data_IF_612675933367
#
_entry.id   IF_612675933367
#
_cell.length_a   1.000
_cell.length_b   1.000
_cell.length_c   1.000
_cell.angle_alpha   90.00
_cell.angle_beta   90.00
_cell.angle_gamma   90.00
#
_symmetry.space_group_name_H-M   'P 1'
#
loop_
_entity.id
_entity.type
_entity.pdbx_description
1 polymer ?
#
# COMPACT_ATOMS: atom_id res chain seq x y z
N UNK A 1 -4.32 -71.98 61.56
CA UNK A 1 -2.91 -71.50 60.79
C UNK A 1 -2.81 -71.04 59.84
N UNK A 2 -2.03 -70.51 60.10
CA UNK A 2 -1.39 -69.20 59.56
C UNK A 2 -1.82 -67.56 58.96
N UNK A 3 -1.37 -66.73 60.01
CA UNK A 3 -1.41 -65.45 59.93
C UNK A 3 -0.83 -64.75 58.63
N UNK A 4 -1.17 -63.44 57.78
CA UNK A 4 -0.49 -62.93 57.24
C UNK A 4 -1.47 -61.22 57.48
N UNK A 5 -0.78 -60.54 58.41
CA UNK A 5 -0.97 -58.96 58.45
C UNK A 5 0.06 -58.49 57.11
N UNK A 6 -0.66 -57.49 56.80
CA UNK A 6 -0.14 -56.67 55.74
C UNK A 6 -0.59 -55.19 56.08
N UNK A 7 0.23 -54.35 56.63
CA UNK A 7 0.04 -52.72 56.85
C UNK A 7 0.30 -52.07 56.10
N UNK A 8 -0.70 -51.02 55.89
CA UNK A 8 0.03 -49.54 55.02
C UNK A 8 0.19 -49.15 53.87
N UNK A 9 0.06 -48.14 53.40
CA UNK A 9 -0.27 -46.81 53.80
C UNK A 9 -1.54 -45.71 53.26
N UNK A 10 -1.87 -44.58 54.15
CA UNK A 10 -2.97 -43.85 53.74
C UNK A 10 -1.65 -42.59 52.83
N UNK A 11 -2.80 -41.91 51.61
CA UNK A 11 -2.29 -40.94 50.85
C UNK A 11 -3.17 -39.88 50.77
N UNK A 12 -3.36 -38.67 51.53
CA UNK A 12 -4.17 -37.75 51.10
C UNK A 12 -2.82 -36.93 50.09
N UNK A 13 -3.79 -36.92 49.04
CA UNK A 13 -3.84 -35.62 48.10
C UNK A 13 -4.56 -34.87 47.69
N UNK A 14 -5.03 -33.43 47.93
CA UNK A 14 -5.29 -32.51 47.41
C UNK A 14 -6.24 -32.67 46.04
N UNK A 15 -7.56 -32.26 46.30
CA UNK A 15 -8.43 -31.92 45.25
C UNK A 15 -8.01 -30.33 45.09
N UNK A 16 -7.49 -30.39 43.86
CA UNK A 16 -7.20 -29.35 42.23
C UNK A 16 -8.44 -29.20 41.91
N UNK A 17 -9.47 -27.82 41.73
CA UNK A 17 -10.06 -27.79 41.14
C UNK A 17 -8.92 -27.01 40.19
N UNK A 18 -8.78 -27.35 39.33
CA UNK A 18 -8.50 -27.11 37.33
C UNK A 18 -9.42 -26.01 37.12
N UNK A 19 -9.55 -24.69 37.31
CA UNK A 19 -10.21 -23.89 36.76
C UNK A 19 -9.75 -23.46 35.16
N UNK A 20 -10.56 -23.83 34.26
CA UNK A 20 -10.14 -24.04 33.30
C UNK A 20 -10.24 -22.72 32.50
N UNK A 21 -9.21 -21.86 32.49
CA UNK A 21 -8.97 -20.61 32.08
C UNK A 21 -9.55 -20.61 30.57
N UNK A 22 -10.61 -19.88 30.67
CA UNK A 22 -11.26 -19.26 29.02
C UNK A 22 -10.20 -18.49 28.92
N UNK A 23 -8.87 -18.86 28.01
CA UNK A 23 -8.67 -17.90 26.78
C UNK A 23 -9.40 -16.93 26.14
N UNK A 24 -9.31 -15.48 26.36
CA UNK A 24 -10.14 -15.08 26.43
C UNK A 24 -9.58 -14.89 24.56
N UNK A 25 -10.75 -14.58 23.59
CA UNK A 25 -10.17 -15.04 22.06
C UNK A 25 -9.30 -13.77 21.78
N UNK A 26 -8.14 -14.36 21.28
CA UNK A 26 -7.45 -13.49 20.95
C UNK A 26 -8.24 -12.72 20.02
N UNK A 27 -8.27 -11.20 20.35
CA UNK A 27 -8.82 -10.15 19.33
C UNK A 27 -7.57 -10.27 17.93
N UNK A 28 -7.91 -10.69 16.88
CA UNK A 28 -7.69 -10.38 15.44
C UNK A 28 -7.75 -8.98 15.48
N UNK A 29 -6.03 -8.34 16.00
CA UNK A 29 -5.77 -6.74 14.98
C UNK A 29 -6.06 -7.07 14.01
N UNK A 30 -6.77 -5.56 13.39
CA UNK A 30 -7.41 -5.72 12.01
C UNK A 30 -5.35 -5.21 11.45
N UNK A 31 -5.23 -5.85 10.40
CA UNK A 31 -4.14 -5.79 9.25
C UNK A 31 -3.48 -4.09 9.35
N UNK A 32 -2.24 -3.99 9.83
CA UNK A 32 -1.75 -2.60 9.59
C UNK A 32 -2.32 -2.67 7.83
N UNK A 33 -2.16 -0.60 7.60
CA UNK A 33 -2.34 -0.59 6.68
C UNK A 33 -0.85 0.24 5.94
N UNK A 34 -0.34 -0.03 5.00
CA UNK A 34 0.67 0.29 4.12
C UNK A 34 0.09 0.96 2.86
N UNK A 35 0.64 2.80 2.55
CA UNK A 35 0.39 3.84 2.13
C UNK A 35 1.58 3.63 0.92
N UNK A 36 1.81 2.46 -0.26
CA UNK A 36 2.63 2.38 -1.08
C UNK A 36 2.58 3.72 -2.38
N UNK A 37 3.35 4.47 -2.58
CA UNK A 37 3.31 5.29 -2.91
C UNK A 37 4.64 4.99 -4.51
N UNK A 38 3.98 5.74 -5.73
CA UNK A 38 5.03 5.38 -6.54
C UNK A 38 5.11 7.09 -7.44
N UNK A 39 6.08 7.87 -7.04
CA UNK A 39 6.07 9.14 -7.90
C UNK A 39 7.02 8.65 -9.49
N UNK A 40 6.47 9.33 -9.96
CA UNK A 40 7.15 9.32 -11.65
C UNK A 40 8.13 10.26 -12.09
N UNK A 41 9.58 9.83 -12.52
CA UNK A 41 10.27 10.40 -12.55
C UNK A 41 10.76 10.55 -13.92
N UNK A 42 9.94 10.61 -14.66
CA UNK A 42 9.84 9.81 -16.28
C UNK A 42 10.14 11.36 -16.75
N UNK A 43 10.31 11.45 -18.05
CA UNK A 43 10.65 13.29 -18.74
C UNK A 43 8.81 13.53 -18.85
N UNK A 44 8.08 12.64 -19.44
CA UNK A 44 6.82 13.49 -19.13
C UNK A 44 5.89 13.34 -18.03
N UNK A 45 6.39 13.20 -17.10
CA UNK A 45 5.13 13.91 -15.48
C UNK A 45 5.92 15.21 -15.40
N UNK A 46 5.25 16.36 -15.11
CA UNK A 46 5.86 17.32 -14.51
C UNK A 46 5.39 18.12 -13.37
N UNK A 47 6.27 17.69 -11.85
CA UNK A 47 5.39 17.52 -10.68
C UNK A 47 5.61 18.75 -10.09
N UNK A 48 6.44 20.06 -10.81
CA UNK A 48 6.70 21.06 -10.75
C UNK A 48 5.45 22.27 -11.27
N UNK A 49 4.97 21.57 -12.61
CA UNK A 49 3.69 22.22 -13.15
C UNK A 49 3.08 22.73 -12.24
N UNK A 50 1.93 24.29 -12.15
CA UNK A 50 1.25 24.53 -10.47
C UNK A 50 0.01 23.63 -10.82
N UNK A 51 -0.59 23.23 -11.54
CA UNK A 51 -1.46 22.53 -11.64
C UNK A 51 -1.02 20.86 -10.70
N UNK A 52 -0.29 20.08 -11.62
CA UNK A 52 0.61 19.11 -11.12
C UNK A 52 0.88 19.06 -9.71
N UNK A 53 1.18 20.24 -9.23
CA UNK A 53 1.60 20.07 -7.72
C UNK A 53 0.81 20.01 -7.28
N UNK A 54 -0.61 21.10 -6.79
CA UNK A 54 -1.69 21.60 -6.43
C UNK A 54 -2.50 20.19 -6.20
N UNK A 55 -2.73 19.19 -7.44
CA UNK A 55 -3.38 17.89 -7.53
C UNK A 55 -2.60 16.82 -6.57
N UNK A 56 -1.42 17.06 -6.86
CA UNK A 56 -0.28 15.60 -5.95
C UNK A 56 -0.44 15.91 -4.76
N UNK A 57 -0.36 17.14 -4.29
CA UNK A 57 -0.25 17.76 -2.93
C UNK A 57 -1.45 17.39 -2.05
N UNK A 58 -2.80 17.56 -2.94
CA UNK A 58 -3.79 17.61 -2.59
C UNK A 58 -4.11 15.54 -2.31
N UNK A 59 -3.76 14.90 -3.29
CA UNK A 59 -3.68 13.53 -2.89
C UNK A 59 -2.88 12.93 -2.24
N UNK A 60 -1.79 13.24 -1.89
CA UNK A 60 -0.73 12.94 -0.88
C UNK A 60 -1.17 13.36 0.29
N UNK A 61 -1.83 14.83 0.65
CA UNK A 61 -2.25 14.58 2.08
C UNK A 61 -3.55 14.14 2.34
N UNK A 62 -4.70 13.42 1.70
CA UNK A 62 -5.23 12.42 1.67
C UNK A 62 -5.19 11.51 1.66
N UNK A 63 -4.03 10.83 1.30
CA UNK A 63 -4.04 9.52 1.45
C UNK A 63 -3.28 9.29 2.56
N UNK A 64 -2.32 10.30 2.86
CA UNK A 64 -1.57 10.00 4.23
C UNK A 64 -2.19 9.82 5.46
N UNK A 65 -3.55 10.57 5.75
CA UNK A 65 -4.63 11.08 6.62
C UNK A 65 -5.00 9.98 6.35
N UNK A 66 -5.63 9.30 5.17
CA UNK A 66 -6.49 7.98 5.28
C UNK A 66 -5.81 6.93 5.64
N UNK A 67 -4.53 6.69 5.68
CA UNK A 67 -3.90 5.91 5.70
C UNK A 67 -3.26 5.45 6.84
N UNK A 68 -2.65 6.73 7.24
CA UNK A 68 -1.86 6.64 8.59
C UNK A 68 -2.66 6.62 9.42
N UNK A 69 -3.46 5.82 10.58
CA UNK A 69 -4.03 5.53 11.25
C UNK A 69 -3.78 5.38 13.20
N UNK A 70 -2.67 4.66 12.75
CA UNK A 70 -1.76 4.19 14.11
C UNK A 70 -0.75 3.83 14.40
N UNK A 71 -0.07 3.17 15.33
CA UNK A 71 1.18 2.54 15.42
C UNK A 71 0.87 0.94 14.46
N UNK A 72 2.14 1.47 13.68
CA UNK A 72 2.37 0.16 12.31
C UNK A 72 1.84 0.08 11.34
N UNK A 73 1.13 1.25 11.35
CA UNK A 73 0.76 1.69 9.78
C UNK A 73 1.98 2.55 8.88
N UNK A 74 2.28 2.41 7.76
CA UNK A 74 3.43 2.55 6.70
C UNK A 74 3.33 3.66 5.99
N UNK A 75 4.22 4.11 5.59
CA UNK A 75 4.45 4.93 4.21
C UNK A 75 5.63 4.24 3.78
N UNK A 76 5.34 3.55 2.30
CA UNK A 76 6.74 3.53 1.29
C UNK A 76 6.60 4.30 0.57
N UNK A 77 7.51 5.36 -0.20
CA UNK A 77 7.87 5.85 -1.14
C UNK A 77 8.92 5.16 -2.47
N UNK A 78 8.41 5.15 -3.66
CA UNK A 78 9.31 4.77 -4.73
C UNK A 78 9.23 5.83 -5.75
N UNK A 79 10.50 5.73 -6.50
CA UNK A 79 10.06 5.92 -7.90
C UNK A 79 10.26 5.30 -9.13
N UNK A 80 9.26 5.81 -10.02
CA UNK A 80 9.31 4.70 -11.51
C UNK A 80 10.41 6.04 -12.43
N UNK A 81 10.61 4.52 -12.55
CA UNK A 81 11.95 4.67 -14.02
C UNK A 81 12.07 3.26 -14.33
N UNK A 82 13.71 2.87 -15.19
CA UNK A 82 14.43 1.85 -15.61
C UNK A 82 14.46 0.52 -14.19
N UNK A 83 14.35 1.16 -13.01
CA UNK A 83 14.57 -0.16 -11.94
C UNK A 83 13.83 0.13 -10.40
N UNK A 84 12.37 0.50 -11.33
CA UNK A 84 11.38 1.12 -10.02
C UNK A 84 11.01 0.05 -8.84
N UNK A 85 11.58 -1.22 -9.08
CA UNK A 85 11.35 -2.01 -8.10
C UNK A 85 12.27 -1.81 -6.76
N UNK A 86 13.57 -1.09 -7.34
CA UNK A 86 14.77 -1.11 -6.47
C UNK A 86 14.95 0.21 -5.61
N UNK A 87 13.62 1.46 -6.39
CA UNK A 87 13.76 2.83 -6.48
C UNK A 87 13.33 3.43 -5.07
N UNK A 88 13.79 2.54 -3.80
CA UNK A 88 12.77 3.26 -2.80
C UNK A 88 13.39 4.29 -1.97
N UNK A 89 12.70 5.45 -1.92
CA UNK A 89 13.28 6.84 -1.85
C UNK A 89 12.86 6.79 -0.12
N UNK A 90 11.89 6.21 0.20
CA UNK A 90 11.34 6.87 1.63
C UNK A 90 10.58 5.34 2.07
N UNK A 91 11.06 5.03 3.80
CA UNK A 91 10.00 4.17 4.53
C UNK A 91 10.00 5.05 5.48
N UNK A 92 8.37 4.54 5.76
CA UNK A 92 8.18 5.50 7.71
C UNK A 92 7.21 4.55 8.09
N UNK A 93 7.43 4.16 9.39
CA UNK A 93 6.48 3.34 9.98
C UNK A 93 5.63 3.95 10.64
N UNK A 94 5.02 4.41 11.81
CA UNK A 94 3.96 5.50 12.55
C UNK A 94 4.00 4.57 14.06
N UNK A 95 4.41 5.30 14.70
CA UNK A 95 4.32 4.84 16.23
C UNK A 95 3.94 5.62 16.95
N UNK A 96 2.44 6.19 16.66
CA UNK A 96 1.70 6.81 17.30
C UNK A 96 0.76 5.91 18.29
N UNK A 97 0.79 5.48 19.39
CA UNK A 97 -0.04 4.69 20.00
C UNK A 97 -1.18 5.21 20.94
N UNK A 98 -2.17 5.05 21.03
CA UNK A 98 -3.43 5.65 21.67
C UNK A 98 -3.08 4.33 23.04
N UNK A 99 -3.02 5.10 24.25
CA UNK A 99 -3.42 4.57 25.64
C UNK A 99 -4.58 3.68 25.72
N UNK A 100 -4.23 2.74 26.29
CA UNK A 100 -5.36 1.71 26.83
C UNK A 100 -5.97 2.32 28.29
N UNK A 101 -7.27 2.74 27.95
CA UNK A 101 -8.12 3.66 28.78
C UNK A 101 -9.40 2.52 29.27
N UNK A 102 -9.24 1.70 28.81
CA UNK A 102 -10.31 0.77 29.55
C UNK A 102 -10.67 0.85 30.90
N UNK A 103 -10.03 0.93 31.88
CA UNK A 103 -10.24 1.59 33.32
C UNK A 103 -10.14 3.34 33.99
N UNK A 104 -9.86 3.86 32.75
CA UNK A 104 -9.80 5.01 33.19
C UNK A 104 -11.37 6.06 33.30
N UNK A 105 -11.06 7.00 33.90
CA UNK A 105 -12.43 7.82 34.16
C UNK A 105 -12.79 8.52 32.61
N UNK A 106 -13.96 9.52 32.45
CA UNK A 106 -14.03 10.29 31.62
C UNK A 106 -12.92 11.16 31.16
N UNK A 107 -12.52 11.72 32.05
CA UNK A 107 -11.61 12.79 31.37
C UNK A 107 -10.08 12.22 31.37
N UNK A 108 -9.75 11.19 31.83
CA UNK A 108 -8.71 10.75 31.31
C UNK A 108 -8.52 9.94 30.10
N UNK A 109 -9.79 9.55 29.47
CA UNK A 109 -9.90 8.61 28.22
C UNK A 109 -10.25 9.97 27.37
N UNK A 110 -10.80 10.98 27.40
CA UNK A 110 -10.52 12.41 26.50
C UNK A 110 -9.34 12.42 26.45
N UNK A 111 -9.05 13.16 27.68
CA UNK A 111 -6.72 13.05 27.62
C UNK A 111 -6.06 12.48 26.55
N UNK A 112 -6.28 11.02 26.87
CA UNK A 112 -5.63 10.06 25.92
C UNK A 112 -5.79 10.18 24.58
N UNK A 113 -7.26 10.35 24.19
CA UNK A 113 -7.87 10.61 22.78
C UNK A 113 -7.01 11.77 22.05
N UNK A 114 -7.10 12.87 22.86
CA UNK A 114 -6.32 14.29 22.34
C UNK A 114 -4.98 14.07 22.15
N UNK A 115 -4.02 13.25 23.51
CA UNK A 115 -2.67 13.25 22.82
C UNK A 115 -2.30 12.22 21.82
N UNK A 116 -3.00 11.44 21.87
CA UNK A 116 -3.03 10.30 20.62
C UNK A 116 -3.19 11.22 19.63
N UNK A 117 -4.28 12.19 19.21
CA UNK A 117 -4.48 12.37 17.54
C UNK A 117 -3.56 13.67 17.26
N UNK A 118 -2.83 14.16 18.49
CA UNK A 118 -1.76 15.51 18.36
C UNK A 118 -0.22 14.73 18.04
N UNK A 119 -0.04 13.64 18.85
CA UNK A 119 1.04 12.65 18.58
C UNK A 119 0.58 11.67 16.67
N UNK A 120 -0.17 11.45 16.37
CA UNK A 120 -0.79 11.13 15.52
C UNK A 120 -0.45 11.98 14.16
N UNK A 121 -1.09 13.53 14.37
CA UNK A 121 -1.15 14.59 13.59
C UNK A 121 0.73 15.22 13.29
N UNK A 122 0.84 15.12 14.18
CA UNK A 122 2.46 15.34 13.93
C UNK A 122 3.29 14.27 13.13
N UNK A 123 2.95 12.82 13.48
CA UNK A 123 3.78 11.79 12.47
C UNK A 123 3.37 12.04 11.29
N UNK A 124 1.87 12.09 11.09
CA UNK A 124 1.41 12.82 9.78
C UNK A 124 2.04 13.21 9.00
N UNK A 125 2.30 14.90 9.59
CA UNK A 125 3.20 15.78 9.19
C UNK A 125 4.36 16.01 8.78
N UNK A 126 5.00 14.77 9.83
CA UNK A 126 6.26 14.35 9.06
C UNK A 126 6.28 13.65 7.68
N UNK A 127 5.88 12.62 8.16
CA UNK A 127 5.46 12.14 6.57
C UNK A 127 5.14 12.52 4.96
N UNK A 128 3.95 13.82 5.38
CA UNK A 128 3.74 14.45 4.37
C UNK A 128 4.82 14.94 4.18
N UNK A 129 5.50 16.17 4.77
CA UNK A 129 7.10 16.59 4.49
C UNK A 129 8.10 16.00 3.61
N UNK A 130 8.12 14.87 4.38
CA UNK A 130 9.22 14.28 3.66
C UNK A 130 8.81 13.58 2.38
N UNK A 131 7.59 13.22 2.32
CA UNK A 131 7.22 12.16 0.80
C UNK A 131 7.59 13.48 0.05
N UNK A 132 6.57 14.43 0.06
CA UNK A 132 6.40 15.76 -0.60
C UNK A 132 7.65 16.21 -1.28
N UNK A 133 9.01 16.15 -0.29
CA UNK A 133 10.23 16.55 -0.48
C UNK A 133 10.75 15.96 -1.32
N UNK A 134 10.51 14.14 -1.36
CA UNK A 134 11.01 13.43 -2.48
C UNK A 134 10.10 13.49 -3.95
N UNK A 135 9.05 14.07 -4.09
CA UNK A 135 7.97 14.33 -4.95
C UNK A 135 8.71 15.36 -5.53
N UNK A 136 8.83 16.46 -5.02
CA UNK A 136 9.56 17.39 -5.89
C UNK A 136 10.67 17.65 -6.38
N UNK A 137 11.88 16.54 -5.93
CA UNK A 137 12.87 15.80 -6.70
C UNK A 137 13.36 15.64 -7.87
N UNK A 138 14.22 16.42 -8.29
CA UNK A 138 14.26 15.93 -9.97
C UNK A 138 15.05 15.03 -10.16
N UNK A 139 15.05 14.02 -10.88
CA UNK A 139 15.68 13.11 -11.64
C UNK A 139 16.43 13.37 -12.76
N UNK A 140 17.95 13.69 -12.59
CA UNK A 140 18.44 14.39 -13.38
C UNK A 140 19.72 13.36 -14.40
N UNK A 141 19.27 11.72 -13.72
CA UNK A 141 19.76 10.70 -14.57
C UNK A 141 19.22 10.78 -15.67
N UNK A 142 19.56 9.41 -16.31
CA UNK A 142 19.16 9.25 -17.95
C UNK A 142 18.54 7.97 -17.88
N UNK A 143 17.92 7.77 -16.33
CA UNK A 143 17.01 6.79 -16.11
C UNK A 143 15.41 7.73 -16.46
N UNK A 144 15.45 8.66 -16.24
CA UNK A 144 14.13 9.21 -16.96
C UNK A 144 13.37 9.34 -18.37
N UNK A 145 14.06 8.35 -18.79
CA UNK A 145 13.93 8.23 -20.29
C UNK A 145 12.92 6.96 -20.52
N UNK A 146 12.71 6.13 -19.38
CA UNK A 146 12.11 4.77 -18.86
C UNK A 146 11.08 5.20 -18.22
N UNK A 147 10.32 4.17 -18.46
CA UNK A 147 8.69 3.91 -16.74
C UNK A 147 8.29 2.94 -16.88
N UNK A 148 9.00 2.06 -16.00
CA UNK A 148 8.75 0.68 -15.36
C UNK A 148 8.03 0.56 -14.36
N UNK A 149 6.67 0.89 -14.83
CA UNK A 149 5.56 0.60 -13.99
C UNK A 149 5.23 -0.65 -13.71
N UNK A 150 5.28 -1.66 -14.64
CA UNK A 150 5.34 -2.85 -14.34
C UNK A 150 5.75 -3.43 -12.98
N UNK A 151 7.16 -3.42 -13.02
CA UNK A 151 8.42 -3.64 -12.09
C UNK A 151 7.63 -3.11 -10.52
N UNK A 152 6.51 -2.28 -10.48
CA UNK A 152 5.79 -1.67 -9.35
C UNK A 152 4.95 -3.10 -8.42
N UNK A 153 4.30 -4.18 -9.45
CA UNK A 153 3.61 -4.75 -8.73
C UNK A 153 4.08 -5.92 -7.67
N UNK A 154 5.43 -6.34 -8.09
CA UNK A 154 6.22 -7.48 -7.03
C UNK A 154 6.17 -6.79 -5.77
N UNK A 155 6.52 -4.89 -5.91
CA UNK A 155 6.54 -4.31 -4.85
C UNK A 155 5.45 -4.15 -3.71
N UNK A 156 4.32 -4.56 -4.41
CA UNK A 156 3.05 -4.57 -3.70
C UNK A 156 2.79 -5.81 -3.33
N UNK A 157 3.00 -7.01 -3.68
CA UNK A 157 2.77 -8.10 -3.93
C UNK A 157 3.42 -8.67 -2.31
N UNK A 158 4.69 -8.30 -2.56
CA UNK A 158 5.44 -8.84 -1.54
C UNK A 158 4.85 -8.18 0.06
N UNK A 159 4.49 -6.77 -0.09
CA UNK A 159 3.88 -5.89 0.76
C UNK A 159 2.64 -6.42 1.60
N UNK A 160 1.72 -7.12 0.50
CA UNK A 160 0.46 -7.86 1.02
C UNK A 160 1.21 -9.16 1.52
N UNK A 161 1.94 -9.63 0.79
CA UNK A 161 2.56 -10.89 1.56
C UNK A 161 2.80 -10.81 2.71
N UNK A 162 3.90 -9.97 3.61
CA UNK A 162 3.63 -9.21 4.89
C UNK A 162 2.91 -9.22 5.38
N UNK A 163 1.43 -9.51 5.46
CA UNK A 163 0.76 -9.03 6.08
C UNK A 163 -0.84 -7.83 6.22
N UNK A 164 0.10 -6.75 5.11
CA UNK A 164 -0.01 -5.21 5.33
C UNK A 164 -1.62 -5.67 4.05
N UNK A 165 -2.57 -4.09 4.48
CA UNK A 165 -3.48 -4.16 3.73
C UNK A 165 -2.90 -2.87 2.63
N UNK A 166 -2.51 -2.73 1.78
CA UNK A 166 -2.02 -1.92 1.18
C UNK A 166 -2.58 -1.07 -0.20
N UNK A 167 -2.40 -0.22 -0.03
CA UNK A 167 -2.76 0.89 -0.68
C UNK A 167 -2.32 1.59 -1.62
N UNK A 168 -1.85 1.60 -3.07
CA UNK A 168 -0.91 1.79 -4.18
C UNK A 168 -1.49 3.26 -4.67
N UNK A 169 -0.54 4.10 -5.12
CA UNK A 169 -0.81 5.22 -5.10
C UNK A 169 0.27 5.64 -6.36
N UNK A 170 -0.61 5.82 -7.69
CA UNK A 170 0.61 5.98 -8.63
C UNK A 170 0.13 7.41 -9.59
N UNK A 171 1.62 8.67 -8.70
CA UNK A 171 1.30 9.49 -9.21
C UNK A 171 2.46 10.07 -10.51
N UNK A 172 1.29 9.39 -11.59
CA UNK A 172 2.17 9.16 -12.75
C UNK A 172 0.75 9.54 -13.96
N UNK A 173 1.36 9.67 -15.11
CA UNK A 173 0.88 9.40 -16.49
C UNK A 173 0.30 8.49 -16.54
N UNK A 174 0.70 7.31 -16.30
CA UNK A 174 0.78 6.14 -16.34
C UNK A 174 1.10 5.44 -18.52
N UNK A 175 1.83 6.00 -18.25
CA UNK A 175 2.54 5.48 -19.74
C UNK A 175 4.35 4.79 -19.65
N UNK A 176 3.36 3.74 -19.81
CA UNK A 176 4.91 2.38 -19.44
C UNK A 176 5.19 3.11 -21.07
N UNK A 177 6.68 3.01 -20.51
CA UNK A 177 7.98 2.85 -21.52
C UNK A 177 9.15 1.67 -21.51
N UNK A 178 9.09 1.33 -21.71
CA UNK A 178 10.26 0.01 -21.65
C UNK A 178 10.44 -0.51 -22.77
N UNK A 179 11.78 -0.72 -23.59
CA UNK A 179 11.73 -1.58 -24.48
C UNK A 179 12.36 -3.42 -23.59
N UNK A 180 11.94 -4.33 -25.05
CA UNK A 180 12.58 -5.55 -24.94
C UNK A 180 11.07 -7.05 -25.12
N UNK A 181 11.29 -7.78 -25.48
CA UNK A 181 10.27 -8.91 -25.24
C UNK A 181 9.39 -8.92 -24.13
N UNK A 182 8.09 -8.79 -24.06
CA UNK A 182 6.78 -9.15 -23.51
C UNK A 182 7.18 -7.76 -22.61
N UNK A 183 7.80 -6.53 -23.06
CA UNK A 183 7.42 -5.30 -22.59
C UNK A 183 6.56 -3.62 -23.41
N UNK A 184 5.64 -3.48 -22.73
CA UNK A 184 4.77 -2.12 -23.68
C UNK A 184 5.58 -1.04 -23.44
N UNK A 185 5.48 -0.18 -24.38
CA UNK A 185 6.11 1.22 -24.67
C UNK A 185 4.75 2.12 -25.46
N UNK A 186 3.87 2.84 -24.60
CA UNK A 186 2.55 3.24 -24.96
C UNK A 186 3.10 4.54 -25.50
N UNK A 187 4.62 5.68 -25.86
CA UNK A 187 4.90 6.15 -26.28
C UNK A 187 5.22 6.23 -27.82
N UNK A 188 5.81 4.72 -28.27
CA UNK A 188 5.60 4.47 -29.38
C UNK A 188 4.40 3.57 -29.79
N UNK A 189 3.75 2.71 -29.02
CA UNK A 189 2.49 1.95 -29.87
C UNK A 189 1.48 2.10 -28.32
N UNK A 190 0.98 3.13 -28.66
CA UNK A 190 -0.10 2.99 -27.11
C UNK A 190 -1.40 2.25 -27.67
N UNK A 191 -2.69 1.68 -26.98
CA UNK A 191 -3.50 0.93 -27.07
C UNK A 191 -4.32 1.93 -28.10
N UNK A 192 -4.91 1.72 -29.51
CA UNK A 192 -5.38 2.19 -30.30
C UNK A 192 -7.17 2.15 -30.34
N UNK A 193 -7.21 1.54 -29.53
CA UNK A 193 -8.92 1.22 -28.82
C UNK A 193 -8.47 0.46 -27.70
N UNK A 194 -10.02 0.47 -26.66
CA UNK A 194 -10.50 0.18 -25.64
C UNK A 194 -10.42 -1.54 -25.69
N UNK A 195 -10.75 -2.57 -26.76
CA UNK A 195 -10.71 -3.39 -27.17
C UNK A 195 -8.97 -4.04 -26.87
N UNK A 196 -8.30 -3.47 -27.82
CA UNK A 196 -7.05 -3.50 -27.90
C UNK A 196 -5.86 -3.56 -26.40
N UNK A 197 -6.67 -2.61 -25.93
CA UNK A 197 -6.26 -2.18 -24.66
C UNK A 197 -6.38 -3.26 -23.43
N UNK A 198 -7.67 -3.90 -23.96
CA UNK A 198 -8.17 -5.14 -23.11
C UNK A 198 -7.76 -6.17 -23.49
N UNK A 199 -7.53 -6.40 -24.44
CA UNK A 199 -6.52 -7.81 -24.92
C UNK A 199 -5.32 -7.73 -24.55
N UNK A 200 -4.50 -6.60 -24.78
CA UNK A 200 -2.86 -6.43 -24.08
C UNK A 200 -3.18 -6.67 -22.97
N UNK A 201 -3.80 -6.25 -22.01
CA UNK A 201 -4.06 -6.50 -20.54
C UNK A 201 -4.11 -7.62 -20.45
N UNK A 202 -5.41 -8.50 -20.41
CA UNK A 202 -5.14 -9.62 -20.32
C UNK A 202 -3.88 -10.79 -20.72
N UNK A 203 -3.04 -10.68 -21.84
CA UNK A 203 -2.19 -10.98 -21.77
C UNK A 203 -1.15 -10.93 -20.84
N UNK A 204 -0.99 -9.82 -20.77
CA UNK A 204 0.16 -9.56 -19.93
C UNK A 204 -0.39 -9.71 -18.27
N UNK A 205 -1.72 -10.03 -17.99
CA UNK A 205 -2.20 -10.22 -16.78
C UNK A 205 -2.00 -11.87 -16.45
N UNK A 206 -1.93 -12.84 -17.54
CA UNK A 206 -1.77 -14.54 -17.76
C UNK A 206 -0.12 -14.58 -17.20
N UNK A 207 0.61 -14.01 -18.03
CA UNK A 207 2.25 -14.05 -17.79
C UNK A 207 2.62 -13.33 -16.39
N UNK A 208 1.85 -12.40 -15.37
CA UNK A 208 2.21 -12.00 -14.37
C UNK A 208 1.44 -12.66 -13.35
N UNK A 209 -0.03 -13.12 -13.55
CA UNK A 209 -0.47 -13.99 -12.26
C UNK A 209 0.26 -14.98 -11.22
N UNK A 210 1.26 -15.81 -12.44
CA UNK A 210 2.05 -16.58 -11.20
C UNK A 210 2.89 -16.07 -10.07
N UNK A 211 3.45 -15.16 -10.55
CA UNK A 211 4.28 -14.43 -9.45
C UNK A 211 3.98 -13.22 -8.72
N UNK A 212 2.40 -13.22 -8.57
CA UNK A 212 1.62 -12.01 -8.07
C UNK A 212 0.43 -12.62 -7.32
N UNK A 213 1.09 -13.08 -6.26
CA UNK A 213 -0.21 -14.11 -5.88
C UNK A 213 -1.08 -13.30 -4.61
N UNK A 214 -0.42 -12.54 -4.14
CA UNK A 214 -1.09 -11.65 -3.11
C UNK A 214 -1.39 -10.50 -3.12
N UNK A 215 -2.00 -9.97 -4.57
CA UNK A 215 -2.72 -8.66 -5.08
C UNK A 215 -3.82 -8.71 -4.84
N UNK A 216 -4.81 -9.49 -4.37
CA UNK A 216 -6.37 -9.46 -3.93
C UNK A 216 -6.61 -8.77 -3.60
N UNK A 217 -6.45 -8.40 -2.60
CA UNK A 217 -6.76 -7.44 -1.07
C UNK A 217 -6.57 -6.34 -1.72
N UNK A 218 -5.74 -6.08 -2.21
CA UNK A 218 -5.06 -4.37 -2.50
C UNK A 218 -5.76 -3.30 -3.37
N UNK A 219 -5.53 -2.01 -2.91
CA UNK A 219 -6.42 -0.96 -3.45
C UNK A 219 -5.33 0.02 -4.44
N UNK A 220 -5.65 -0.11 -5.41
CA UNK A 220 -4.92 0.59 -6.66
C UNK A 220 -5.66 2.26 -7.18
N UNK A 221 -5.11 3.25 -6.94
CA UNK A 221 -5.36 4.58 -7.04
C UNK A 221 -4.36 5.34 -7.96
N UNK A 222 -4.69 5.83 -9.24
CA UNK A 222 -4.17 6.36 -10.01
C UNK A 222 -4.27 7.80 -9.65
N UNK A 223 -3.06 9.16 -9.74
CA UNK A 223 -3.30 10.39 -9.50
C UNK A 223 -2.79 10.68 -10.58
N UNK A 224 -3.56 10.92 -11.70
CA UNK A 224 -2.92 11.40 -13.17
C UNK A 224 -2.82 13.06 -13.08
N UNK A 225 -1.55 13.74 -13.84
CA UNK A 225 -1.06 14.88 -14.02
C UNK A 225 -2.53 15.69 -14.99
N UNK A 226 -3.47 15.25 -15.03
CA UNK A 226 -3.90 15.60 -16.78
C UNK A 226 -4.68 17.09 -16.34
N UNK A 227 -4.92 17.75 -16.48
CA UNK A 227 -6.09 18.50 -16.23
C UNK A 227 -7.67 18.11 -16.73
N UNK A 228 -8.70 18.37 -16.04
CA UNK A 228 -9.87 17.49 -16.72
C UNK A 228 -10.42 17.68 -18.15
N UNK A 229 -9.51 18.63 -19.07
CA UNK A 229 -10.00 19.58 -19.91
C UNK A 229 -8.99 18.55 -20.93
N UNK A 230 -7.82 18.12 -20.70
CA UNK A 230 -7.04 17.57 -21.45
C UNK A 230 -7.57 16.83 -22.52
N UNK A 231 -6.59 16.78 -23.87
CA UNK A 231 -6.83 16.02 -24.68
C UNK A 231 -6.76 14.81 -24.96
N UNK A 232 -7.67 13.70 -25.74
CA UNK A 232 -6.76 12.21 -25.95
C UNK A 232 -5.62 12.06 -26.42
N UNK A 233 -5.04 13.20 -27.19
CA UNK A 233 -3.92 13.06 -27.45
C UNK A 233 -2.64 12.95 -26.13
N UNK A 234 -3.20 14.14 -25.01
CA UNK A 234 -2.41 14.28 -24.02
C UNK A 234 -2.46 12.75 -22.97
N UNK A 235 -3.88 13.03 -22.64
CA UNK A 235 -4.04 11.40 -21.87
C UNK A 235 -5.13 10.78 -22.89
N UNK A 236 -4.37 9.27 -23.09
CA UNK A 236 -5.07 8.44 -23.91
C UNK A 236 -6.09 7.71 -22.69
N UNK A 237 -7.10 7.74 -23.13
CA UNK A 237 -8.52 6.96 -22.40
C UNK A 237 -7.82 5.49 -22.76
N UNK A 238 -7.06 4.88 -23.63
CA UNK A 238 -7.12 3.40 -24.17
C UNK A 238 -5.81 3.16 -22.93
N UNK A 239 -4.68 3.75 -22.77
CA UNK A 239 -3.55 3.52 -21.71
C UNK A 239 -4.28 3.53 -20.47
N UNK A 240 -5.40 4.18 -19.70
CA UNK A 240 -5.74 4.08 -18.36
C UNK A 240 -6.88 2.91 -18.72
N UNK A 241 -7.77 2.55 -19.64
CA UNK A 241 -8.16 1.03 -19.57
C UNK A 241 -7.70 -0.37 -19.45
N UNK A 242 -6.22 0.01 -19.99
CA UNK A 242 -5.19 -0.99 -19.96
C UNK A 242 -4.77 -1.36 -18.83
N UNK A 243 -4.92 -0.51 -17.64
CA UNK A 243 -3.69 -0.76 -16.29
C UNK A 243 -5.38 -1.15 -15.61
N UNK A 244 -6.61 -0.25 -15.88
CA UNK A 244 -7.43 -1.01 -14.80
C UNK A 244 -7.87 -2.78 -15.40
N UNK A 245 -7.88 -3.13 -16.91
CA UNK A 245 -8.17 -4.12 -16.63
C UNK A 245 -7.18 -5.20 -16.34
N UNK A 246 -5.65 -5.18 -16.57
CA UNK A 246 -4.62 -5.44 -16.00
C UNK A 246 -4.61 -5.48 -14.26
N UNK A 247 -5.27 -4.55 -13.65
CA UNK A 247 -5.27 -4.70 -12.41
C UNK A 247 -6.49 -5.68 -12.10
N UNK A 248 -7.87 -5.48 -12.52
CA UNK A 248 -8.42 -6.44 -12.35
C UNK A 248 -8.21 -7.43 -12.46
N UNK A 249 -7.33 -8.16 -13.61
CA UNK A 249 -7.54 -9.47 -14.47
C UNK A 249 -6.07 -10.31 -13.14
N UNK A 250 -5.11 -9.01 -12.39
CA UNK A 250 -4.60 -9.63 -11.12
C UNK A 250 -5.22 -9.74 -9.73
N UNK A 251 -6.42 -9.45 -9.81
CA UNK A 251 -7.32 -9.79 -9.00
C UNK A 251 -7.51 -8.97 -8.10
N UNK A 252 -7.01 -7.40 -7.96
CA UNK A 252 -6.93 -6.21 -7.84
C UNK A 252 -8.69 -6.39 -7.28
N UNK A 253 -8.60 -6.56 -5.62
CA UNK A 253 -9.99 -6.33 -5.19
C UNK A 253 -11.32 -4.98 -5.30
N UNK A 254 -10.40 -3.97 -4.94
CA UNK A 254 -10.51 -2.45 -5.30
C UNK A 254 -10.45 -1.59 -6.17
N UNK A 255 -11.61 -1.29 -6.67
CA UNK A 255 -11.11 -0.39 -7.96
C UNK A 255 -10.52 -0.13 -8.25
N UNK A 256 -9.56 0.74 -9.21
CA UNK A 256 -8.93 2.00 -9.99
C UNK A 256 -9.57 2.86 -10.01
N UNK A 257 -9.54 3.83 -8.40
CA UNK A 257 -10.01 5.49 -8.77
C UNK A 257 -8.66 6.26 -9.41
N UNK A 258 -9.53 7.09 -9.90
CA UNK A 258 -8.92 8.46 -10.67
C UNK A 258 -8.92 9.38 -9.05
N UNK A 259 -8.02 9.83 -8.67
CA UNK A 259 -8.11 11.26 -8.01
C UNK A 259 -7.57 12.06 -8.33
#
# INVERSE_FOLDING_TARGET
MKKFLLYLPLALLAACSSDSGKEAPATVQAPNTCALVFFDKSLSVRPNDPYVKQKYQQALTNLITETIKGKGDRLEVYFIHDNTAKARALERVSQAEKEDVSSANQTDAEAAETSFEVSLQKERQKFLREAYTEMVSPNTSSSNRYTDILASLPVADRLAERGYQVKVYYFSDMIESMTGANRRDFHTMPPASASQAESWAKQDAERLKPSLAHLSDTEFHLVLPFPPTASAKVNNPNVTRYWEMLFQELGVGKRVEEV
#
